data_IF_814774399194
#
_entry.id   IF_814774399194
#
_cell.length_a   1.000
_cell.length_b   1.000
_cell.length_c   1.000
_cell.angle_alpha   90.00
_cell.angle_beta   90.00
_cell.angle_gamma   90.00
#
_symmetry.space_group_name_H-M   'P 1'
#
loop_
_entity.id
_entity.type
_entity.pdbx_description
1 polymer ?
#
# COMPACT_ATOMS: atom_id res chain seq x y z
N UNK A 1 -1.33 -1.22 -1.23
CA UNK A 1 -0.76 0.63 -1.66
C UNK A 1 0.83 1.02 -1.52
N UNK A 2 0.86 1.81 -2.95
CA UNK A 2 2.62 1.77 -3.17
C UNK A 2 2.72 3.71 -2.65
N UNK A 3 3.80 3.71 -1.83
CA UNK A 3 4.39 5.36 -1.61
C UNK A 3 5.59 5.34 -1.60
N UNK A 4 6.08 6.78 -1.62
CA UNK A 4 7.45 6.90 -1.54
C UNK A 4 8.05 7.34 -0.57
N UNK A 5 9.16 6.90 -0.04
CA UNK A 5 9.85 7.22 0.78
C UNK A 5 11.37 7.77 0.20
N UNK A 6 11.48 9.20 0.03
CA UNK A 6 12.78 9.76 -0.42
C UNK A 6 12.66 9.21 -1.61
N UNK A 7 13.76 9.10 -2.85
CA UNK A 7 13.84 8.68 -4.18
C UNK A 7 12.94 6.62 -4.03
N UNK A 8 12.80 6.15 -2.93
CA UNK A 8 12.36 5.05 -3.27
C UNK A 8 10.80 4.59 -3.39
N UNK A 9 10.25 4.17 -4.33
CA UNK A 9 8.73 3.06 -4.29
C UNK A 9 8.70 2.05 -3.30
N UNK A 10 7.93 2.28 -2.08
CA UNK A 10 7.95 1.04 -1.50
C UNK A 10 6.52 0.65 -0.98
N UNK A 11 6.29 -0.78 -0.32
CA UNK A 11 4.55 -1.06 -0.31
C UNK A 11 4.26 -0.34 1.04
N UNK A 12 3.30 0.52 0.93
CA UNK A 12 3.25 1.29 2.81
C UNK A 12 1.90 0.27 3.16
N UNK A 13 0.80 -0.20 2.58
CA UNK A 13 -0.03 -0.66 3.23
C UNK A 13 -0.49 -2.01 2.06
N UNK A 14 -0.99 -3.49 3.02
CA UNK A 14 -0.94 -4.42 1.87
C UNK A 14 -2.24 -4.75 2.62
N UNK A 15 -2.99 -5.64 1.83
CA UNK A 15 -4.52 -6.35 2.25
C UNK A 15 -4.30 -7.85 3.09
N UNK A 16 -5.17 -8.33 3.30
CA UNK A 16 -4.92 -9.77 4.27
C UNK A 16 -4.59 -10.62 3.22
N UNK A 17 -5.35 -10.73 2.03
CA UNK A 17 -4.88 -11.64 0.81
C UNK A 17 -3.25 -11.57 0.45
N UNK A 18 -2.73 -10.39 0.30
CA UNK A 18 -1.28 -10.31 0.28
C UNK A 18 -0.61 -10.34 1.22
N UNK A 19 -0.91 -10.40 2.33
CA UNK A 19 -0.42 -10.81 3.43
C UNK A 19 -0.31 -12.42 3.51
N UNK A 20 -1.17 -12.93 3.55
CA UNK A 20 -1.60 -14.18 3.61
C UNK A 20 -0.25 -15.16 2.41
N UNK A 21 -0.51 -14.21 1.14
CA UNK A 21 0.42 -14.85 0.05
C UNK A 21 2.36 -14.12 0.56
N UNK A 22 2.66 -13.55 1.64
CA UNK A 22 3.53 -13.42 2.06
C UNK A 22 4.43 -11.92 1.55
N UNK A 23 3.52 -11.18 1.43
CA UNK A 23 3.63 -9.52 1.20
C UNK A 23 4.17 -8.53 2.74
N UNK A 24 5.20 -8.10 2.64
CA UNK A 24 5.18 -7.24 3.98
C UNK A 24 4.90 -5.90 3.10
N UNK A 25 4.81 -4.84 4.16
CA UNK A 25 4.97 -3.65 4.20
C UNK A 25 5.91 -3.04 4.09
N UNK A 26 6.71 -2.15 3.86
CA UNK A 26 8.36 -1.66 3.78
C UNK A 26 9.42 -2.37 2.74
N UNK A 27 8.44 -3.16 2.09
CA UNK A 27 9.20 -3.85 0.87
C UNK A 27 9.67 -3.31 -0.47
N UNK A 28 10.45 -3.12 -1.32
CA UNK A 28 10.33 -2.26 -2.63
C UNK A 28 9.53 -2.83 -3.74
N UNK A 29 8.91 -1.99 -4.48
CA UNK A 29 7.64 -2.36 -4.88
C UNK A 29 7.68 -3.42 -5.95
N UNK A 30 9.38 -3.07 -6.52
CA UNK A 30 9.64 -4.29 -7.59
C UNK A 30 9.80 -5.36 -6.85
N UNK A 31 10.06 -5.31 -5.86
CA UNK A 31 10.57 -7.37 -5.25
C UNK A 31 9.10 -7.97 -4.71
N UNK A 32 7.87 -6.36 -4.18
CA UNK A 32 6.37 -7.12 -4.36
C UNK A 32 5.51 -7.87 -5.25
N UNK A 33 6.13 -6.90 -6.81
CA UNK A 33 5.89 -7.62 -7.60
C UNK A 33 5.87 -9.13 -8.75
N UNK A 34 7.44 -9.21 -7.81
CA UNK A 34 7.40 -10.60 -8.08
C UNK A 34 7.32 -11.39 -7.50
N UNK A 35 6.70 -11.24 -5.82
CA UNK A 35 6.94 -12.29 -4.87
C UNK A 35 5.38 -12.62 -5.02
N UNK A 36 4.60 -11.38 -5.73
CA UNK A 36 2.54 -11.90 -5.50
C UNK A 36 2.26 -11.56 -6.94
N UNK A 37 2.30 -12.83 -8.28
CA UNK A 37 2.22 -12.58 -9.44
C UNK A 37 0.59 -11.61 -9.87
N UNK A 38 0.35 -10.79 -10.40
CA UNK A 38 -0.22 -9.97 -10.91
C UNK A 38 -1.05 -8.69 -9.39
N UNK A 39 0.02 -9.09 -9.09
CA UNK A 39 -0.25 -8.01 -7.68
C UNK A 39 -0.53 -6.69 -8.08
N UNK A 40 -2.24 -6.04 -8.23
CA UNK A 40 -2.73 -4.97 -8.11
C UNK A 40 -1.99 -3.70 -6.80
N UNK A 41 -1.56 -2.87 -7.71
CA UNK A 41 -1.12 -1.96 -7.18
C UNK A 41 -1.67 0.00 -6.97
N UNK A 42 -1.75 0.01 -6.34
CA UNK A 42 -2.72 1.76 -6.13
C UNK A 42 -1.53 2.71 -5.19
N UNK A 43 -1.39 3.87 -5.76
CA UNK A 43 -0.56 5.06 -5.15
C UNK A 43 -1.35 5.55 -3.95
N UNK A 44 -0.52 5.56 -2.97
CA UNK A 44 -0.88 6.52 -1.91
C UNK A 44 -1.55 7.76 -2.22
N UNK A 45 -2.62 8.21 -1.81
CA UNK A 45 -3.58 9.00 -2.15
C UNK A 45 -3.49 9.48 -0.68
N UNK A 46 -2.49 10.44 -0.63
CA UNK A 46 -3.13 11.07 1.47
C UNK A 46 -4.02 11.69 1.54
N UNK A 47 -4.46 12.80 0.51
CA UNK A 47 -5.74 13.44 0.46
C UNK A 47 -7.02 12.57 0.84
N UNK A 48 -6.95 12.05 -0.36
CA UNK A 48 -8.08 11.08 0.32
C UNK A 48 -8.29 9.78 1.29
N UNK A 49 -7.06 9.68 1.84
CA UNK A 49 -7.55 8.98 2.90
C UNK A 49 -7.35 9.83 4.52
N UNK A 50 -7.30 11.26 4.03
CA UNK A 50 -7.25 12.15 5.44
C UNK A 50 -8.95 12.49 5.20
N UNK A 51 -9.79 12.75 3.86
CA UNK A 51 -11.00 12.64 4.08
C UNK A 51 -11.89 12.04 4.46
N UNK A 52 -11.69 10.34 4.19
CA UNK A 52 -11.83 8.80 4.42
C UNK A 52 -11.93 9.03 6.36
N UNK A 53 -11.14 9.21 6.97
CA UNK A 53 -10.93 9.43 8.35
C UNK A 53 -11.53 10.01 8.79
N UNK A 54 -11.55 11.50 8.43
CA UNK A 54 -12.59 12.89 8.96
C UNK A 54 -13.88 12.83 8.78
N UNK A 55 -14.48 11.36 7.77
CA UNK A 55 -15.79 11.09 7.83
C UNK A 55 -15.74 9.80 8.74
N UNK A 56 -15.21 8.97 9.06
CA UNK A 56 -15.55 8.13 10.14
C UNK A 56 -15.65 9.03 11.10
N UNK A 57 -14.81 9.72 11.57
CA UNK A 57 -14.86 10.33 12.59
C UNK A 57 -15.61 11.57 13.10
N UNK A 58 -16.52 11.51 12.44
CA UNK A 58 -17.92 12.51 12.34
C UNK A 58 -19.28 11.27 12.95
N UNK A 59 -18.60 9.96 12.83
CA UNK A 59 -19.87 8.96 13.33
C UNK A 59 -19.43 8.63 14.80
#
# INVERSE_FOLDING_TARGET
>A
MLGRQGNRRLVLAADAAARAAGLRVGIPASKAQVLVPNLQSFDLDTAADAEALDRVALW
#
